data_IF_083235474723
#
_entry.id   IF_083235474723
#
_cell.length_a   1.000
_cell.length_b   1.000
_cell.length_c   1.000
_cell.angle_alpha   90.00
_cell.angle_beta   90.00
_cell.angle_gamma   90.00
#
_symmetry.space_group_name_H-M   'P 1'
#
loop_
_entity.id
_entity.type
_entity.pdbx_description
1 polymer ?
#
# COMPACT_ATOMS: atom_id res chain seq x y z
N UNK A 1 -17.60 19.09 -55.17
CA UNK A 1 -16.53 19.13 -53.94
C UNK A 1 -17.17 19.10 -52.49
N UNK A 2 -18.26 18.52 -52.26
CA UNK A 2 -18.83 18.31 -50.69
C UNK A 2 -18.69 17.34 -49.85
N UNK A 3 -17.89 16.68 -50.57
CA UNK A 3 -18.18 15.04 -49.72
C UNK A 3 -16.68 14.71 -49.09
N UNK A 4 -15.93 15.81 -48.84
CA UNK A 4 -14.23 15.27 -47.97
C UNK A 4 -14.07 16.20 -46.33
N UNK A 5 -15.15 16.35 -45.90
CA UNK A 5 -15.01 17.44 -45.10
C UNK A 5 -16.42 16.46 -43.99
N UNK A 6 -17.12 15.51 -44.24
CA UNK A 6 -17.74 14.56 -43.13
C UNK A 6 -16.99 13.74 -42.60
N UNK A 7 -16.18 12.88 -43.80
CA UNK A 7 -15.52 11.68 -43.16
C UNK A 7 -14.53 12.05 -41.78
N UNK A 8 -13.76 13.37 -42.18
CA UNK A 8 -12.56 13.34 -40.96
C UNK A 8 -13.44 14.02 -39.59
N UNK A 9 -14.71 14.51 -39.54
CA UNK A 9 -15.40 14.61 -38.41
C UNK A 9 -16.04 13.62 -37.58
N UNK A 10 -16.38 12.38 -38.30
CA UNK A 10 -16.82 11.20 -37.98
C UNK A 10 -15.23 10.21 -37.26
N UNK A 11 -14.25 9.86 -37.75
CA UNK A 11 -13.04 9.41 -37.61
C UNK A 11 -12.10 10.02 -36.43
N UNK A 12 -12.59 11.47 -36.11
CA UNK A 12 -11.89 12.17 -34.91
C UNK A 12 -13.11 11.69 -33.80
N UNK A 13 -14.11 11.43 -33.79
CA UNK A 13 -14.62 10.79 -32.49
C UNK A 13 -15.02 9.34 -32.12
N UNK A 14 -14.46 8.73 -33.12
CA UNK A 14 -14.53 6.97 -33.13
C UNK A 14 -12.70 6.91 -32.47
N UNK A 15 -12.00 8.02 -32.23
CA UNK A 15 -10.81 8.03 -31.80
C UNK A 15 -10.58 8.48 -30.06
N UNK A 16 -12.07 9.37 -29.64
CA UNK A 16 -12.12 9.33 -28.24
C UNK A 16 -12.05 7.77 -27.53
N UNK A 17 -11.12 6.88 -27.44
CA UNK A 17 -11.39 5.69 -27.13
C UNK A 17 -11.97 5.83 -25.83
N UNK A 18 -13.10 4.91 -25.20
CA UNK A 18 -13.63 5.37 -24.10
C UNK A 18 -12.80 4.99 -22.98
N UNK A 19 -12.72 6.48 -22.59
CA UNK A 19 -11.66 6.51 -21.12
C UNK A 19 -12.49 5.70 -20.28
N UNK A 20 -13.50 4.56 -19.89
CA UNK A 20 -13.97 3.83 -18.76
C UNK A 20 -13.02 2.80 -19.34
N UNK A 21 -12.63 2.16 -20.73
CA UNK A 21 -11.83 1.07 -20.78
C UNK A 21 -10.49 1.32 -20.51
N UNK A 22 -10.01 2.24 -20.25
CA UNK A 22 -8.71 2.36 -19.68
C UNK A 22 -8.82 2.17 -18.02
N UNK A 23 -10.34 2.51 -17.56
CA UNK A 23 -9.98 2.38 -16.15
C UNK A 23 -10.00 1.02 -15.77
N UNK A 24 -8.54 0.30 -15.14
CA UNK A 24 -8.66 -0.86 -14.69
C UNK A 24 -8.44 -0.95 -13.29
N UNK A 25 -10.20 -1.55 -12.46
CA UNK A 25 -10.23 -1.57 -11.65
C UNK A 25 -9.17 -2.32 -10.38
N UNK A 26 -8.19 -3.35 -11.14
CA UNK A 26 -7.23 -4.19 -11.02
C UNK A 26 -5.86 -3.37 -9.92
N UNK A 27 -6.08 -2.63 -10.98
CA UNK A 27 -4.89 -1.23 -10.40
C UNK A 27 -5.62 -0.14 -9.15
N UNK A 28 -7.01 -0.26 -8.76
CA UNK A 28 -7.13 0.25 -7.72
C UNK A 28 -6.67 -0.72 -6.61
N UNK A 29 -6.27 -1.81 -6.34
CA UNK A 29 -6.19 -2.32 -4.92
C UNK A 29 -5.14 -1.90 -4.70
N UNK A 30 -4.10 -1.29 -5.37
CA UNK A 30 -2.48 -0.84 -5.47
C UNK A 30 -2.70 0.49 -4.15
N UNK A 31 -4.24 1.15 -4.03
CA UNK A 31 -4.48 2.29 -3.66
C UNK A 31 -4.74 1.97 -2.17
N UNK A 32 -5.24 0.81 -1.68
CA UNK A 32 -5.15 0.24 -0.67
C UNK A 32 -3.97 0.17 0.03
N UNK A 33 -2.83 -0.69 -0.49
CA UNK A 33 -1.67 -0.45 -0.31
C UNK A 33 -0.96 0.77 0.39
N UNK A 34 -0.85 1.87 -0.68
CA UNK A 34 -0.42 3.15 -0.38
C UNK A 34 -1.46 4.23 0.66
N UNK A 35 -2.50 3.87 0.85
CA UNK A 35 -3.00 4.63 2.14
C UNK A 35 -3.25 3.68 3.42
N UNK A 36 -2.42 2.12 3.69
CA UNK A 36 -2.32 1.79 5.10
C UNK A 36 -0.27 1.98 4.59
N UNK A 37 0.59 2.54 3.89
CA UNK A 37 1.89 3.18 4.11
C UNK A 37 1.59 4.20 4.58
N UNK A 38 0.81 5.30 4.08
CA UNK A 38 0.42 6.77 4.21
C UNK A 38 0.09 6.68 6.07
N UNK A 39 -1.12 5.93 6.09
CA UNK A 39 -1.38 5.98 7.51
C UNK A 39 -0.40 4.96 8.75
N UNK A 40 0.53 3.78 8.06
CA UNK A 40 1.46 3.35 9.17
C UNK A 40 2.66 4.55 9.10
N UNK A 41 2.90 5.17 7.82
CA UNK A 41 3.96 6.34 8.38
C UNK A 41 3.96 7.36 8.96
N UNK A 42 2.85 7.99 9.07
CA UNK A 42 2.35 8.97 9.66
C UNK A 42 1.63 9.03 10.81
N UNK A 43 1.74 7.90 11.01
CA UNK A 43 1.27 7.02 12.39
C UNK A 43 -0.56 8.31 12.84
N UNK A 44 -1.18 8.10 11.65
CA UNK A 44 -2.05 8.96 12.06
C UNK A 44 -3.21 7.94 12.45
N UNK A 45 -3.45 6.92 12.80
CA UNK A 45 -4.43 5.86 13.29
C UNK A 45 -4.29 6.05 15.07
N UNK A 46 -5.31 6.47 15.70
CA UNK A 46 -5.34 7.21 17.04
C UNK A 46 -5.48 5.32 17.80
N UNK A 47 -4.10 5.07 18.32
CA UNK A 47 -3.85 3.88 18.93
C UNK A 47 -2.41 3.54 18.30
N UNK A 48 -2.29 4.09 17.42
CA UNK A 48 -0.49 3.77 17.20
C UNK A 48 0.34 4.80 17.78
N UNK A 49 -0.30 6.01 17.62
CA UNK A 49 0.47 6.89 18.71
C UNK A 49 0.63 6.37 20.38
N UNK A 50 1.02 5.83 20.76
CA UNK A 50 1.37 5.10 22.28
C UNK A 50 0.77 6.42 22.98
N UNK A 51 0.97 6.01 24.22
CA UNK A 51 -0.05 6.88 24.94
C UNK A 51 0.93 7.96 25.58
N UNK A 52 1.83 8.62 24.46
CA UNK A 52 3.31 9.54 25.15
C UNK A 52 2.82 10.32 24.87
N UNK A 53 2.57 11.81 25.87
CA UNK A 53 2.12 12.69 26.07
C UNK A 53 3.01 13.72 25.18
N UNK A 54 2.12 14.26 23.86
CA UNK A 54 2.32 15.84 23.42
C UNK A 54 3.80 16.02 22.54
N UNK A 55 4.27 15.23 21.99
CA UNK A 55 5.39 14.78 20.33
C UNK A 55 4.46 14.03 19.74
N UNK A 56 3.89 14.42 18.46
CA UNK A 56 3.90 14.03 16.88
C UNK A 56 5.70 13.70 16.78
N UNK A 57 6.11 12.47 17.55
CA UNK A 57 7.58 12.08 17.09
C UNK A 57 7.47 11.31 15.24
N UNK A 58 7.31 12.53 14.50
CA UNK A 58 7.26 12.32 13.01
C UNK A 58 7.99 11.30 12.65
N UNK A 59 7.07 10.19 12.56
CA UNK A 59 7.83 9.11 11.68
C UNK A 59 9.11 8.25 12.03
N UNK A 60 10.35 9.00 11.42
CA UNK A 60 11.32 8.62 10.95
C UNK A 60 11.76 7.87 12.56
N UNK A 61 11.32 8.15 14.14
CA UNK A 61 12.19 7.95 15.02
C UNK A 61 11.40 6.94 15.96
N UNK A 62 9.97 6.62 15.08
CA UNK A 62 9.34 5.56 15.73
C UNK A 62 10.18 4.08 15.34
N UNK A 63 10.61 3.41 16.42
CA UNK A 63 11.09 1.96 16.42
C UNK A 63 10.63 1.21 15.05
N UNK A 64 9.61 1.10 14.99
CA UNK A 64 8.60 0.04 14.00
C UNK A 64 9.00 0.54 12.59
N UNK A 65 8.61 2.20 12.42
CA UNK A 65 9.27 2.38 10.98
C UNK A 65 10.60 2.46 10.38
N UNK A 66 11.73 2.71 11.39
CA UNK A 66 12.72 1.91 11.55
C UNK A 66 12.90 0.62 10.92
N UNK A 67 12.36 -0.58 11.78
CA UNK A 67 12.75 -1.83 11.46
C UNK A 67 11.71 -2.13 10.47
N UNK A 68 10.84 -1.52 9.71
CA UNK A 68 10.08 -2.01 8.97
C UNK A 68 10.60 -1.06 7.45
N UNK A 69 12.03 -0.08 7.61
CA UNK A 69 12.38 0.27 6.52
C UNK A 69 13.46 -0.25 6.34
N UNK A 70 14.45 -0.72 7.13
CA UNK A 70 15.45 -1.62 7.19
C UNK A 70 14.66 -2.80 6.37
N UNK A 71 13.71 -3.55 6.97
CA UNK A 71 13.44 -4.95 6.83
C UNK A 71 12.69 -4.57 4.65
N UNK A 72 12.44 -3.85 4.57
CA UNK A 72 11.94 -3.33 3.08
C UNK A 72 13.20 -3.59 2.54
N UNK A 73 14.22 -2.16 2.42
CA UNK A 73 15.57 -2.67 2.22
C UNK A 73 16.12 -3.78 2.11
N UNK A 74 16.37 -4.74 2.65
CA UNK A 74 17.37 -5.59 3.01
C UNK A 74 15.86 -6.67 1.99
N UNK A 75 14.23 -6.62 2.01
CA UNK A 75 14.17 -7.82 1.06
C UNK A 75 14.20 -7.38 -0.51
N UNK A 76 14.07 -6.10 -0.33
CA UNK A 76 13.73 -4.94 -1.85
C UNK A 76 15.62 -5.11 -2.85
N UNK A 77 16.68 -5.22 -1.72
CA UNK A 77 17.92 -5.20 -2.11
C UNK A 77 17.93 -7.19 -2.73
N UNK A 78 17.82 -7.63 -1.18
CA UNK A 78 17.82 -9.08 -1.79
C UNK A 78 17.14 -9.66 -3.19
N UNK A 79 15.73 -9.19 -3.65
CA UNK A 79 14.72 -8.73 -4.86
C UNK A 79 15.68 -8.56 -6.06
N UNK A 80 16.92 -7.39 -5.92
CA UNK A 80 17.62 -6.68 -7.11
C UNK A 80 18.78 -7.97 -7.38
N UNK A 81 19.45 -8.37 -6.43
CA UNK A 81 20.17 -9.47 -6.27
C UNK A 81 19.65 -10.95 -6.87
N UNK A 82 18.19 -10.94 -6.58
CA UNK A 82 17.67 -12.53 -7.21
C UNK A 82 16.92 -12.06 -7.98
N UNK A 83 16.48 -11.14 -8.61
CA UNK A 83 15.63 -11.04 -9.33
C UNK A 83 14.10 -11.66 -9.98
N UNK A 84 15.14 -12.83 -10.70
CA UNK A 84 14.16 -14.21 -11.02
C UNK A 84 13.45 -14.52 -9.96
N UNK A 85 13.84 -15.24 -8.77
CA UNK A 85 13.30 -15.83 -8.24
C UNK A 85 12.26 -15.25 -6.89
N UNK A 86 12.92 -13.82 -6.79
CA UNK A 86 12.56 -12.66 -6.10
C UNK A 86 10.67 -12.30 -7.38
N UNK A 87 11.19 -12.26 -7.84
CA UNK A 87 9.65 -11.99 -9.36
C UNK A 87 8.69 -12.73 -8.98
N UNK A 88 9.68 -14.13 -9.20
CA UNK A 88 8.63 -15.12 -9.53
C UNK A 88 7.86 -15.70 -7.74
N UNK A 89 8.25 -15.55 -7.09
CA UNK A 89 7.48 -15.75 -5.49
C UNK A 89 6.64 -14.50 -5.30
N UNK A 90 7.11 -13.39 -5.84
CA UNK A 90 6.11 -12.09 -5.87
C UNK A 90 4.95 -12.44 -6.89
N UNK A 91 4.42 -12.99 -7.54
CA UNK A 91 4.07 -13.70 -8.29
C UNK A 91 3.27 -14.24 -8.41
N UNK A 92 3.71 -15.57 -7.30
CA UNK A 92 3.17 -16.56 -7.04
C UNK A 92 1.85 -16.65 -6.09
N UNK A 93 0.79 -17.12 -6.38
CA UNK A 93 -0.13 -17.25 -5.19
C UNK A 93 0.12 -17.22 -3.65
N UNK A 94 0.87 -18.09 -3.41
CA UNK A 94 1.53 -17.56 -2.23
C UNK A 94 2.18 -16.38 -2.18
N UNK A 95 3.01 -15.53 -2.45
CA UNK A 95 3.37 -14.54 -2.82
C UNK A 95 2.48 -13.32 -2.27
N UNK A 96 1.13 -13.23 -3.28
CA UNK A 96 -0.18 -12.42 -3.61
C UNK A 96 -0.87 -12.79 -2.17
N UNK A 97 -0.72 -14.22 -1.16
CA UNK A 97 -1.50 -13.90 -0.22
C UNK A 97 -0.90 -13.73 1.24
N UNK A 98 0.53 -14.30 0.78
CA UNK A 98 1.37 -13.92 2.08
C UNK A 98 1.89 -12.88 2.22
N UNK A 99 1.95 -12.12 1.61
CA UNK A 99 2.44 -10.49 1.26
C UNK A 99 1.62 -9.83 2.13
N UNK A 100 0.03 -9.80 1.65
CA UNK A 100 -0.81 -8.92 2.63
C UNK A 100 -0.84 -8.62 4.06
N UNK A 101 -0.91 -10.66 4.19
CA UNK A 101 -0.97 -11.41 5.37
C UNK A 101 0.19 -10.93 6.33
N UNK A 102 1.35 -10.38 5.95
CA UNK A 102 2.48 -10.17 6.94
C UNK A 102 2.68 -8.58 7.01
N UNK A 103 1.56 -8.22 6.10
CA UNK A 103 1.30 -7.01 6.51
C UNK A 103 0.96 -6.24 7.46
N UNK A 104 -0.42 -7.10 7.58
CA UNK A 104 -2.14 -7.14 8.63
C UNK A 104 -1.57 -7.51 9.91
N UNK A 105 -0.66 -8.66 9.79
CA UNK A 105 0.11 -9.39 11.47
C UNK A 105 0.97 -8.11 11.77
N UNK A 106 1.87 -7.89 11.27
CA UNK A 106 2.97 -6.68 11.56
C UNK A 106 2.00 -5.64 12.14
N UNK A 107 1.27 -5.37 11.67
CA UNK A 107 0.22 -4.00 11.83
C UNK A 107 -0.25 -4.42 13.11
N UNK A 108 -0.71 -5.42 13.69
CA UNK A 108 -1.75 -6.09 14.54
C UNK A 108 -0.72 -6.31 15.45
N UNK A 109 0.42 -6.52 15.44
CA UNK A 109 1.71 -7.01 16.66
C UNK A 109 2.49 -5.25 17.05
N UNK A 110 2.34 -4.45 16.12
CA UNK A 110 2.49 -2.98 16.18
C UNK A 110 1.32 -2.58 17.31
N UNK A 111 0.36 -2.40 16.95
CA UNK A 111 -0.94 -2.05 17.73
C UNK A 111 -0.57 -2.45 19.10
N UNK A 112 -1.00 -3.93 19.55
CA UNK A 112 -0.73 -4.62 20.26
C UNK A 112 0.76 -4.32 21.31
N UNK A 113 1.76 -3.59 20.84
CA UNK A 113 2.64 -3.08 21.37
C UNK A 113 2.60 -1.83 21.74
N UNK A 114 1.68 -1.26 21.17
CA UNK A 114 1.30 0.79 21.25
C UNK A 114 0.23 0.42 22.56
N UNK A 115 -0.63 -0.42 22.27
CA UNK A 115 -1.63 -0.35 23.73
C UNK A 115 -1.20 -0.39 24.88
N UNK A 116 -0.11 -0.67 25.27
CA UNK A 116 0.69 -0.74 26.70
C UNK A 116 0.05 -2.32 27.28
N UNK A 117 -0.42 -2.89 26.72
CA UNK A 117 -1.01 -4.14 27.33
C UNK A 117 -0.14 -5.27 27.38
N UNK A 118 0.83 -5.12 27.05
CA UNK A 118 2.51 -5.54 26.93
C UNK A 118 3.38 -5.61 28.06
N UNK A 119 4.25 -6.49 28.61
CA UNK A 119 5.23 -5.94 29.58
C UNK A 119 6.45 -5.69 28.83
N UNK A 120 7.02 -4.68 28.93
CA UNK A 120 8.31 -3.86 28.31
C UNK A 120 9.72 -4.67 28.07
N UNK A 121 9.27 -5.90 28.47
CA UNK A 121 10.84 -6.60 27.82
C UNK A 121 9.83 -7.41 26.67
N UNK A 122 8.71 -7.18 26.65
CA UNK A 122 8.11 -8.10 25.43
C UNK A 122 7.87 -7.09 24.30
N UNK A 123 7.44 -6.09 24.75
CA UNK A 123 7.36 -5.03 23.69
C UNK A 123 8.40 -4.34 22.53
N UNK A 124 9.48 -4.90 23.17
CA UNK A 124 10.83 -4.12 22.26
C UNK A 124 10.97 -5.34 21.07
N UNK A 125 10.17 -6.57 21.90
CA UNK A 125 10.46 -7.85 20.87
C UNK A 125 9.41 -7.85 19.43
N UNK A 126 8.07 -7.31 19.97
CA UNK A 126 7.07 -7.00 19.45
C UNK A 126 7.62 -6.02 18.23
N UNK A 127 7.85 -5.03 18.51
CA UNK A 127 7.78 -3.74 17.72
C UNK A 127 8.82 -4.38 16.51
N UNK A 128 10.27 -4.92 16.79
CA UNK A 128 11.25 -6.07 15.81
C UNK A 128 10.41 -6.38 14.98
N UNK A 129 9.44 -7.65 15.34
CA UNK A 129 8.48 -8.83 14.89
C UNK A 129 7.68 -7.97 13.75
N UNK A 130 7.29 -7.16 14.58
CA UNK A 130 5.84 -6.55 13.58
C UNK A 130 6.68 -5.20 12.71
N UNK A 131 7.63 -4.62 12.76
CA UNK A 131 8.63 -3.88 11.76
C UNK A 131 8.99 -4.89 10.77
N UNK A 132 9.60 -5.91 10.78
CA UNK A 132 10.03 -6.57 10.41
C UNK A 132 8.84 -7.36 8.86
N UNK A 133 8.08 -8.03 9.88
CA UNK A 133 6.69 -8.51 8.99
C UNK A 133 5.95 -7.77 8.03
N UNK A 134 6.02 -5.84 8.68
CA UNK A 134 5.08 -5.10 7.84
C UNK A 134 5.99 -4.68 6.59
N UNK A 135 7.49 -4.83 6.70
CA UNK A 135 8.44 -4.15 5.83
C UNK A 135 9.04 -5.04 4.80
N UNK A 136 8.77 -6.42 4.79
CA UNK A 136 8.81 -7.82 4.51
C UNK A 136 8.01 -7.37 3.23
N UNK A 137 6.43 -7.46 3.89
CA UNK A 137 5.13 -7.67 3.38
C UNK A 137 5.38 -6.39 2.50
N UNK A 138 5.36 -5.47 2.92
CA UNK A 138 5.27 -4.32 1.40
C UNK A 138 6.48 -4.45 0.64
N UNK A 139 7.42 -4.87 0.66
CA UNK A 139 8.42 -5.07 -0.13
C UNK A 139 7.97 -6.07 -1.00
N UNK A 140 6.81 -7.60 -0.99
CA UNK A 140 6.56 -8.64 -1.88
C UNK A 140 5.59 -7.56 -2.42
N UNK A 141 4.73 -6.98 -1.52
CA UNK A 141 3.48 -6.25 -2.05
C UNK A 141 4.00 -5.04 -3.31
N UNK A 142 4.81 -4.31 -2.89
CA UNK A 142 5.46 -3.18 -4.16
C UNK A 142 6.17 -3.85 -5.21
N UNK A 143 6.76 -5.26 -5.26
CA UNK A 143 7.08 -5.83 -5.82
C UNK A 143 5.98 -6.51 -7.14
N UNK A 144 5.17 -6.86 -6.73
CA UNK A 144 3.88 -7.44 -7.10
C UNK A 144 3.56 -6.33 -7.95
N UNK A 145 3.05 -4.86 -7.16
CA UNK A 145 2.62 -3.66 -7.94
C UNK A 145 3.02 -3.36 -9.42
N UNK A 146 4.69 -3.23 -8.81
CA UNK A 146 5.29 -2.62 -10.00
C UNK A 146 5.62 -3.67 -11.29
N UNK A 147 5.10 -5.06 -11.06
CA UNK A 147 4.79 -5.96 -12.06
C UNK A 147 3.59 -5.78 -12.95
N UNK A 148 2.51 -5.58 -11.82
CA UNK A 148 1.59 -4.89 -12.75
C UNK A 148 1.28 -3.85 -13.44
N UNK A 149 2.05 -3.11 -12.95
CA UNK A 149 2.34 -1.75 -13.68
C UNK A 149 2.97 -1.66 -14.72
N UNK A 150 4.24 -2.37 -14.50
CA UNK A 150 4.92 -2.82 -15.69
C UNK A 150 4.42 -3.50 -16.99
N UNK A 151 3.21 -3.91 -16.73
CA UNK A 151 2.10 -4.98 -17.96
C UNK A 151 1.30 -4.01 -18.48
N UNK A 152 1.52 -2.47 -17.79
CA UNK A 152 -0.22 -1.74 -18.33
C UNK A 152 0.55 -1.01 -19.35
N UNK A 153 -0.26 -0.39 -20.45
CA UNK A 153 -0.24 0.44 -21.14
C UNK A 153 0.75 1.65 -20.49
N UNK A 154 1.22 2.58 -21.19
CA UNK A 154 1.54 3.72 -20.71
C UNK A 154 0.42 4.34 -20.89
N UNK A 155 -0.96 4.82 -21.56
CA UNK A 155 -1.89 5.60 -21.70
C UNK A 155 -2.68 5.01 -20.37
N UNK A 156 -2.87 3.42 -19.87
CA UNK A 156 -3.84 3.22 -18.75
C UNK A 156 -3.23 3.12 -17.19
N UNK A 157 -1.57 3.54 -17.20
CA UNK A 157 -1.03 4.20 -16.55
C UNK A 157 -1.42 5.55 -15.80
N UNK A 158 -1.39 6.49 -16.70
CA UNK A 158 -1.93 7.77 -16.74
C UNK A 158 -2.77 8.19 -16.10
N UNK A 159 -4.09 7.08 -16.66
CA UNK A 159 -5.89 7.40 -16.44
C UNK A 159 -5.80 7.03 -14.83
N UNK A 160 -5.17 6.08 -14.73
CA UNK A 160 -5.67 5.11 -13.29
C UNK A 160 -4.82 6.08 -12.20
N UNK A 161 -3.29 6.60 -12.40
CA UNK A 161 -2.71 7.35 -11.27
C UNK A 161 -3.50 8.06 -10.69
N UNK A 162 -4.04 9.00 -10.87
CA UNK A 162 -4.79 10.38 -10.55
C UNK A 162 -5.95 9.71 -9.64
N UNK A 163 -6.54 8.61 -10.09
CA UNK A 163 -8.11 7.67 -9.46
C UNK A 163 -7.49 6.89 -8.37
N UNK A 164 -6.10 6.33 -8.40
CA UNK A 164 -4.61 5.64 -7.31
C UNK A 164 -4.92 6.71 -6.05
N UNK A 165 -4.38 8.04 -6.72
CA UNK A 165 -4.26 9.04 -5.91
C UNK A 165 -5.60 9.77 -5.09
N UNK A 166 -6.24 9.89 -5.81
CA UNK A 166 -7.64 10.03 -5.16
C UNK A 166 -8.52 8.91 -4.10
N UNK A 167 -8.15 7.61 -4.64
CA UNK A 167 -9.22 6.71 -3.79
C UNK A 167 -8.05 6.86 -2.70
N UNK A 168 -6.51 6.62 -2.25
CA UNK A 168 -5.53 6.72 -1.11
C UNK A 168 -6.15 8.18 -0.68
N UNK A 169 -6.14 9.02 -0.66
CA UNK A 169 -6.44 10.62 0.22
C UNK A 169 -8.24 9.96 0.94
N UNK A 170 -9.10 9.48 -0.48
CA UNK A 170 -10.31 9.02 0.46
C UNK A 170 -10.23 8.00 1.72
N UNK A 171 -9.26 7.22 1.30
CA UNK A 171 -9.28 6.21 2.24
C UNK A 171 -8.57 6.37 3.54
N UNK A 172 -7.77 7.71 3.55
CA UNK A 172 -6.89 8.14 4.58
C UNK A 172 -8.13 9.01 5.28
N UNK A 173 -8.87 9.91 4.95
CA UNK A 173 -9.71 11.00 5.10
C UNK A 173 -10.73 10.05 5.81
N UNK A 174 -11.11 8.98 5.50
CA UNK A 174 -12.12 7.92 6.04
C UNK A 174 -11.60 7.09 6.99
N UNK A 175 -10.63 7.04 7.14
CA UNK A 175 -9.72 6.36 8.55
C UNK A 175 -9.49 7.03 9.63
N UNK A 176 -9.55 8.67 9.26
CA UNK A 176 -8.86 9.52 10.28
C UNK A 176 -10.14 9.63 10.81
N UNK A 177 -10.85 9.73 10.28
CA UNK A 177 -12.26 10.45 10.95
C UNK A 177 -13.13 9.78 11.31
N UNK A 178 -12.93 7.94 12.16
CA UNK A 178 -13.79 7.14 12.53
C UNK A 178 -13.29 6.75 13.98
N UNK A 179 -13.88 6.34 14.93
CA UNK A 179 -13.35 5.58 15.71
C UNK A 179 -12.09 5.29 15.98
N UNK A 180 -11.02 5.07 16.98
CA UNK A 180 -10.23 4.57 17.07
C UNK A 180 -10.02 3.20 16.86
N UNK A 181 -10.54 2.52 17.50
CA UNK A 181 -10.95 1.00 17.11
C UNK A 181 -11.21 0.17 15.97
N UNK A 182 -11.85 1.33 15.40
CA UNK A 182 -12.55 0.97 14.01
C UNK A 182 -11.65 1.02 12.82
N UNK A 183 -10.84 2.60 13.00
CA UNK A 183 -9.81 3.09 12.46
C UNK A 183 -8.40 2.11 12.21
N UNK A 184 -8.22 1.27 13.48
CA UNK A 184 -6.97 -0.15 13.68
C UNK A 184 -7.75 -1.44 12.67
N UNK A 185 -8.72 -1.25 12.83
CA UNK A 185 -9.31 -2.44 11.85
C UNK A 185 -8.80 -2.79 10.66
N UNK A 186 -9.81 -1.12 10.12
CA UNK A 186 -9.29 -1.09 8.41
C UNK A 186 -8.36 -0.86 8.30
N UNK A 187 -7.36 -0.19 8.84
CA UNK A 187 -6.08 -0.15 8.73
C UNK A 187 -5.20 -1.60 8.80
N UNK A 188 -5.67 -2.54 9.46
CA UNK A 188 -4.85 -3.88 9.46
C UNK A 188 -5.91 -4.49 8.85
N UNK A 189 -7.09 -4.17 7.80
CA UNK A 189 -7.70 -4.77 6.63
C UNK A 189 -7.35 -4.29 5.51
N UNK A 190 -6.41 -3.24 5.13
CA UNK A 190 -6.62 -2.66 3.74
C UNK A 190 -4.93 -3.27 3.29
N UNK A 191 -3.82 -3.86 3.75
CA UNK A 191 -3.53 -4.94 3.32
C UNK A 191 -3.97 -5.66 2.24
N UNK A 192 -4.76 -6.60 3.05
CA UNK A 192 -5.40 -7.41 2.43
C UNK A 192 -6.62 -7.03 1.40
N UNK A 193 -6.86 -6.39 1.40
CA UNK A 193 -8.01 -5.86 0.25
C UNK A 193 -7.00 -5.40 -0.56
N UNK A 194 -5.69 -4.94 -0.65
CA UNK A 194 -4.81 -4.64 -1.57
C UNK A 194 -4.09 -5.98 -2.29
N UNK A 195 -5.06 -7.42 -1.61
CA UNK A 195 -3.42 -8.31 -2.80
C UNK A 195 -4.90 -9.37 -3.31
#
# INVERSE_FOLDING_TARGET
MHGMTEQNGANVMSREGNISALVRPDLLGFSFHLAWLCLFIYNVVPGFAGRSDHNIEFGVFNPVYFYSMVSLVVVLGYGIAKTKNFMHLARSRVGVVAAPVACSLGTLIYALSASGLTPAALNTALLVVGGILSGAGSAFLAAHWASAFGRAKARAFVVNLPLIFAAVLITCLAITYVFAAIALVFATLLPLASG
#
